data_IF_809827834690
#
_entry.id   IF_809827834690
#
_cell.length_a   1.000
_cell.length_b   1.000
_cell.length_c   1.000
_cell.angle_alpha   90.00
_cell.angle_beta   90.00
_cell.angle_gamma   90.00
#
_symmetry.space_group_name_H-M   'P 1'
#
loop_
_entity.id
_entity.type
_entity.pdbx_description
1 polymer ?
#
# COMPACT_ATOMS: atom_id res chain seq x y z
N UNK A 1 -22.65 -31.59 3.92
CA UNK A 1 -22.98 -29.82 4.28
C UNK A 1 -22.30 -29.25 3.93
N UNK A 2 -22.18 -28.50 3.13
CA UNK A 2 -21.43 -27.01 2.80
C UNK A 2 -22.36 -25.89 3.26
N UNK A 3 -21.08 -25.24 4.25
CA UNK A 3 -21.70 -24.17 4.90
C UNK A 3 -21.55 -22.80 4.23
N UNK A 4 -22.14 -22.75 3.49
CA UNK A 4 -21.62 -21.23 2.57
C UNK A 4 -21.51 -20.21 3.83
N UNK A 5 -20.45 -19.56 4.13
CA UNK A 5 -19.87 -18.45 4.81
C UNK A 5 -20.42 -17.15 4.07
N UNK A 6 -21.83 -16.80 4.02
CA UNK A 6 -22.30 -15.64 3.72
C UNK A 6 -21.47 -14.01 4.26
N UNK A 7 -20.35 -14.05 3.16
CA UNK A 7 -19.95 -13.21 3.58
C UNK A 7 -20.29 -11.54 3.38
N UNK A 8 -21.54 -11.51 3.78
CA UNK A 8 -22.09 -9.76 4.19
C UNK A 8 -20.98 -9.08 4.17
N UNK A 9 -20.11 -8.17 3.26
CA UNK A 9 -19.18 -6.79 3.85
C UNK A 9 -20.00 -5.81 2.95
N UNK A 10 -20.42 -4.77 3.89
CA UNK A 10 -21.02 -3.48 3.54
C UNK A 10 -20.34 -2.36 3.87
N UNK A 11 -20.02 -1.17 2.59
CA UNK A 11 -19.67 -0.01 3.12
C UNK A 11 -20.26 0.57 3.94
N UNK A 12 -20.22 1.34 5.23
CA UNK A 12 -20.70 2.31 6.22
C UNK A 12 -20.29 3.31 6.12
N UNK A 13 -20.97 4.52 6.17
CA UNK A 13 -20.63 6.11 6.39
C UNK A 13 -20.59 6.05 8.24
N UNK A 14 -19.32 6.71 8.71
CA UNK A 14 -19.73 7.17 10.07
C UNK A 14 -20.15 8.11 10.15
N UNK A 15 -21.29 8.23 11.04
CA UNK A 15 -21.71 9.20 11.61
C UNK A 15 -21.58 9.80 12.65
N UNK A 16 -21.95 11.14 13.38
CA UNK A 16 -21.62 11.94 14.64
C UNK A 16 -22.55 11.49 15.74
N UNK A 17 -23.63 11.35 15.32
CA UNK A 17 -24.82 10.55 15.99
C UNK A 17 -25.42 9.20 15.43
N UNK A 18 -24.11 8.45 15.50
CA UNK A 18 -24.75 6.65 15.27
C UNK A 18 -25.52 5.98 16.40
N UNK A 19 -26.16 5.48 16.23
CA UNK A 19 -26.75 3.98 17.29
C UNK A 19 -25.73 3.18 17.78
N UNK A 20 -24.47 3.21 17.37
CA UNK A 20 -24.01 2.20 18.60
C UNK A 20 -22.36 3.51 18.26
N UNK A 21 -22.30 4.03 19.60
CA UNK A 21 -21.11 4.56 20.05
C UNK A 21 -19.59 4.13 20.43
N UNK A 22 -18.67 4.28 19.63
CA UNK A 22 -16.91 3.82 20.63
C UNK A 22 -16.44 4.39 20.99
N UNK A 23 -15.31 3.98 22.21
CA UNK A 23 -14.60 4.76 22.53
C UNK A 23 -13.67 5.69 21.71
N UNK A 24 -13.57 7.25 21.80
CA UNK A 24 -12.45 7.84 21.65
C UNK A 24 -11.32 8.03 21.77
N UNK A 25 -10.52 6.84 22.42
CA UNK A 25 -9.23 6.27 22.12
C UNK A 25 -9.45 5.12 20.97
N UNK A 26 -10.31 4.54 20.49
CA UNK A 26 -10.37 3.45 19.53
C UNK A 26 -11.15 4.44 18.34
N UNK A 27 -11.39 5.26 18.50
CA UNK A 27 -11.72 6.41 16.96
C UNK A 27 -10.62 6.63 16.56
N UNK A 28 -9.59 7.06 16.92
CA UNK A 28 -8.58 7.71 17.13
C UNK A 28 -7.19 7.25 16.80
N UNK A 29 -7.13 5.53 17.49
CA UNK A 29 -6.31 4.47 16.88
C UNK A 29 -6.14 4.05 15.55
N UNK A 30 -7.74 3.74 15.06
CA UNK A 30 -8.14 3.01 13.84
C UNK A 30 -8.52 4.22 12.82
N UNK A 31 -8.19 5.35 13.20
CA UNK A 31 -8.52 6.62 12.15
C UNK A 31 -10.38 6.48 12.05
N UNK A 32 -10.93 5.92 12.85
CA UNK A 32 -12.31 6.55 12.35
C UNK A 32 -12.78 7.62 12.94
N UNK A 33 -13.19 8.49 11.55
CA UNK A 33 -13.54 9.33 11.69
C UNK A 33 -14.83 10.13 11.44
N UNK A 34 -15.64 10.93 11.46
CA UNK A 34 -16.98 11.30 10.78
C UNK A 34 -16.67 11.52 9.54
N UNK A 35 -17.86 11.30 8.94
CA UNK A 35 -17.99 11.25 7.18
C UNK A 35 -16.85 10.30 6.64
N UNK A 36 -16.05 9.81 7.18
CA UNK A 36 -15.40 8.40 6.72
C UNK A 36 -16.01 7.20 6.33
N UNK A 37 -15.78 6.79 5.27
CA UNK A 37 -16.26 5.07 5.03
C UNK A 37 -15.23 4.20 5.78
N UNK A 38 -16.24 2.96 6.30
CA UNK A 38 -15.35 2.20 6.95
C UNK A 38 -15.97 0.59 6.48
N UNK A 39 -15.23 -0.60 5.96
CA UNK A 39 -15.88 -1.67 5.14
C UNK A 39 -16.66 -2.48 7.11
N UNK A 40 -17.83 -2.80 6.58
CA UNK A 40 -18.39 -3.77 7.74
C UNK A 40 -18.34 -5.26 7.07
N UNK A 41 -18.19 -6.60 8.20
CA UNK A 41 -18.37 -7.64 7.73
C UNK A 41 -19.05 -8.61 9.10
N UNK A 42 -20.26 -9.19 8.49
CA UNK A 42 -20.90 -10.05 9.55
C UNK A 42 -20.03 -11.50 9.77
N UNK A 43 -19.13 -11.81 10.83
CA UNK A 43 -18.85 -13.57 10.79
C UNK A 43 -19.21 -13.92 12.16
N UNK A 44 -19.81 -14.92 12.11
CA UNK A 44 -20.69 -15.69 12.95
C UNK A 44 -21.21 -14.94 14.07
N UNK A 45 -21.27 -14.38 15.35
CA UNK A 45 -22.07 -13.51 16.01
C UNK A 45 -21.19 -12.33 16.13
N UNK A 46 -20.72 -11.94 15.03
CA UNK A 46 -19.52 -10.65 15.12
C UNK A 46 -19.88 -9.05 13.98
N UNK A 47 -19.74 -8.23 14.78
CA UNK A 47 -19.32 -7.36 13.21
C UNK A 47 -17.60 -6.75 13.48
N UNK A 48 -16.74 -6.87 12.48
CA UNK A 48 -15.54 -6.82 11.96
C UNK A 48 -16.40 -5.08 11.21
N UNK A 49 -15.42 -4.22 11.96
CA UNK A 49 -15.83 -2.58 11.42
C UNK A 49 -13.94 -2.66 10.75
N UNK A 50 -13.79 -2.60 9.34
CA UNK A 50 -11.83 -2.12 9.48
C UNK A 50 -11.89 -0.54 8.34
N UNK A 51 -11.34 0.29 9.29
CA UNK A 51 -10.99 1.22 8.22
C UNK A 51 -10.14 1.00 7.00
N UNK A 52 -11.01 2.23 5.95
CA UNK A 52 -10.36 1.94 5.16
C UNK A 52 -9.04 2.70 4.33
N UNK A 53 -8.43 3.41 4.98
CA UNK A 53 -6.91 3.97 4.86
C UNK A 53 -6.46 3.09 6.53
N UNK A 54 -5.74 2.08 6.24
CA UNK A 54 -4.34 1.89 7.35
C UNK A 54 -3.57 3.07 7.42
N UNK A 55 -3.44 3.67 8.28
CA UNK A 55 -2.07 4.77 8.28
C UNK A 55 -0.79 3.64 8.15
N UNK A 56 -0.58 3.90 6.59
CA UNK A 56 1.10 3.80 6.07
C UNK A 56 1.66 4.41 6.81
N UNK A 57 2.80 3.89 7.18
CA UNK A 57 3.98 4.35 7.82
C UNK A 57 4.79 4.59 6.73
N UNK A 58 4.34 6.01 6.02
CA UNK A 58 5.17 6.58 5.10
C UNK A 58 6.99 7.08 5.90
N UNK A 59 7.82 6.48 5.51
CA UNK A 59 9.01 6.86 5.43
C UNK A 59 9.55 8.67 4.82
N UNK A 60 9.43 9.08 6.00
CA UNK A 60 9.83 10.67 5.37
C UNK A 60 11.28 10.92 4.81
N UNK A 61 11.62 11.12 4.10
CA UNK A 61 13.56 11.14 3.87
C UNK A 61 13.53 12.72 4.36
N UNK A 62 14.78 12.85 5.06
CA UNK A 62 15.69 14.56 4.49
C UNK A 62 16.22 14.54 3.34
N UNK A 63 16.18 15.87 3.09
CA UNK A 63 17.48 16.21 2.29
C UNK A 63 18.14 15.37 2.09
N UNK A 64 18.93 15.83 3.25
CA UNK A 64 20.61 14.64 3.39
C UNK A 64 20.11 13.49 3.07
N UNK A 65 19.54 12.09 3.02
CA UNK A 65 19.29 11.26 3.23
C UNK A 65 19.23 11.02 1.85
N UNK A 66 18.17 11.91 1.07
CA UNK A 66 17.46 11.98 -0.38
C UNK A 66 18.81 12.35 -1.25
N UNK A 67 19.96 12.58 -1.08
CA UNK A 67 20.92 12.95 -1.27
C UNK A 67 22.04 11.52 -1.80
N UNK A 68 22.14 11.67 -0.32
CA UNK A 68 23.27 10.28 0.22
C UNK A 68 22.10 8.75 -0.79
N UNK A 69 21.24 8.68 -1.03
CA UNK A 69 20.15 7.66 -1.38
C UNK A 69 20.57 7.32 -2.93
N UNK A 70 20.48 8.54 -3.60
CA UNK A 70 20.91 8.68 -5.16
C UNK A 70 22.61 8.95 -5.52
N UNK A 71 23.28 8.73 -4.68
CA UNK A 71 24.54 8.50 -4.68
C UNK A 71 25.01 7.41 -4.68
N UNK A 72 24.31 6.96 -4.10
CA UNK A 72 24.28 5.37 -3.58
C UNK A 72 23.93 4.39 -4.23
N UNK A 73 22.70 4.58 -5.00
CA UNK A 73 21.98 4.29 -6.11
C UNK A 73 22.76 3.90 -7.06
N UNK A 74 23.72 4.97 -7.61
CA UNK A 74 24.59 5.01 -8.91
C UNK A 74 25.27 3.26 -9.00
N UNK A 75 25.27 3.18 -10.33
CA UNK A 75 26.09 1.87 -10.79
C UNK A 75 27.78 1.89 -10.77
N UNK A 76 28.45 0.84 -10.22
CA UNK A 76 29.70 0.98 -10.26
C UNK A 76 30.25 0.79 -12.10
N UNK A 77 31.14 2.08 -12.10
CA UNK A 77 31.94 2.28 -13.34
C UNK A 77 32.22 0.79 -13.60
N UNK A 78 32.63 -0.48 -13.42
CA UNK A 78 32.65 -1.53 -14.15
C UNK A 78 31.87 -2.12 -14.49
N UNK A 79 30.67 -2.56 -13.87
CA UNK A 79 29.45 -2.70 -14.39
C UNK A 79 28.41 -2.09 -15.03
N UNK A 80 28.58 -0.81 -14.97
CA UNK A 80 27.84 0.41 -16.16
C UNK A 80 28.45 -0.13 -17.36
N UNK A 81 30.13 -0.02 -17.64
CA UNK A 81 30.82 -0.87 -18.75
C UNK A 81 30.96 -2.10 -19.15
N UNK A 82 30.33 -3.23 -18.36
CA UNK A 82 29.82 -4.20 -18.91
C UNK A 82 28.75 -4.64 -19.78
N UNK A 83 27.27 -3.41 -19.05
CA UNK A 83 26.26 -3.51 -19.62
C UNK A 83 26.35 -2.90 -20.43
N UNK A 84 26.47 -1.59 -20.84
CA UNK A 84 27.25 -1.04 -22.15
C UNK A 84 27.37 -1.87 -23.45
N UNK A 85 28.82 -2.70 -22.83
CA UNK A 85 29.11 -3.72 -24.10
C UNK A 85 28.44 -4.92 -24.60
N UNK A 86 27.36 -5.04 -23.60
CA UNK A 86 26.57 -5.94 -23.72
C UNK A 86 25.19 -5.47 -24.30
N UNK A 87 24.60 -4.30 -24.41
CA UNK A 87 23.50 -3.87 -24.56
C UNK A 87 23.53 -3.35 -26.12
N UNK A 88 25.30 -2.86 -26.48
CA UNK A 88 25.35 -2.75 -27.52
C UNK A 88 25.88 -4.23 -28.57
N UNK A 89 26.15 -5.13 -28.39
CA UNK A 89 26.03 -6.41 -28.88
C UNK A 89 24.91 -6.82 -29.20
N UNK A 90 23.54 -6.72 -28.28
CA UNK A 90 22.38 -6.93 -28.51
C UNK A 90 21.72 -6.24 -29.64
N UNK A 91 22.22 -4.88 -29.35
CA UNK A 91 21.49 -3.75 -30.87
C UNK A 91 22.01 -4.26 -31.87
N UNK A 92 23.52 -4.78 -32.26
CA UNK A 92 23.79 -5.18 -33.59
C UNK A 92 22.97 -6.14 -33.64
N UNK A 93 22.96 -7.09 -33.10
CA UNK A 93 22.36 -8.66 -33.85
C UNK A 93 21.15 -8.43 -33.71
N UNK A 94 20.43 -7.51 -33.75
CA UNK A 94 18.84 -7.65 -34.13
C UNK A 94 18.68 -6.45 -35.42
N UNK A 95 20.13 -5.60 -35.68
CA UNK A 95 20.54 -5.03 -37.07
C UNK A 95 20.51 -5.72 -37.98
N UNK A 96 21.21 -6.96 -37.85
CA UNK A 96 21.68 -7.81 -39.21
C UNK A 96 20.88 -8.78 -39.60
N UNK A 97 19.87 -9.34 -38.89
CA UNK A 97 18.76 -10.30 -38.50
C UNK A 97 17.64 -9.71 -39.09
N UNK A 98 17.33 -8.42 -39.74
CA UNK A 98 16.25 -7.19 -39.87
C UNK A 98 16.40 -7.24 -41.58
#
# INVERSE_FOLDING_TARGET
>A
MQIATNNQEEWLKILSKGMVTLPISWRKELGIEEGKMVRAKIIDNQIIIEPIEKPVLYRTYSQKELQQFLKDDQLPKKLAKRLAKKLEKHKLFHQVNS
#
